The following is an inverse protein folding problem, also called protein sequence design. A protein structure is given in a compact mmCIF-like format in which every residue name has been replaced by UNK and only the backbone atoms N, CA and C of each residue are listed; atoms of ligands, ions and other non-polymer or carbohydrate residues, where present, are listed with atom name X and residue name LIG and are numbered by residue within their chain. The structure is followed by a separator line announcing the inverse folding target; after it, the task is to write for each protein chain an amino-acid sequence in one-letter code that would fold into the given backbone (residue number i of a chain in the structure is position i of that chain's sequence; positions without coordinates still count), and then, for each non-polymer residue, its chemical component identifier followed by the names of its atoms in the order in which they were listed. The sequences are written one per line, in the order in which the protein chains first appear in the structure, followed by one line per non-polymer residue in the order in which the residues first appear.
data_IF_776612404518
#
_entry.id   IF_776612404518
#
_cell.length_a   1.000
_cell.length_b   1.000
_cell.length_c   1.000
_cell.angle_alpha   90.00
_cell.angle_beta   90.00
_cell.angle_gamma   90.00
#
_symmetry.space_group_name_H-M   'P 1'
#
loop_
_entity.id
_entity.type
_entity.pdbx_description
1 polymer ?
#
# COMPACT_ATOMS: atom_id res chain seq x y z
N UNK A 1 -22.93 -25.55 -12.23
CA UNK A 1 -22.17 -24.99 -13.52
C UNK A 1 -20.77 -24.47 -12.51
N UNK A 2 -19.60 -24.73 -12.68
CA UNK A 2 -18.60 -24.36 -12.12
C UNK A 2 -18.16 -23.09 -13.06
N UNK A 3 -18.20 -22.18 -12.41
CA UNK A 3 -17.77 -20.75 -12.99
C UNK A 3 -16.37 -20.82 -13.48
N UNK A 4 -15.92 -20.69 -14.58
CA UNK A 4 -14.38 -20.58 -14.76
C UNK A 4 -13.75 -19.44 -13.86
N UNK A 5 -12.74 -19.43 -13.46
CA UNK A 5 -11.76 -18.35 -12.63
C UNK A 5 -11.66 -17.42 -13.84
N UNK A 6 -11.77 -16.27 -14.00
CA UNK A 6 -11.43 -15.02 -14.64
C UNK A 6 -10.27 -14.82 -15.10
N UNK A 7 -10.02 -14.47 -16.04
CA UNK A 7 -8.59 -14.26 -16.71
C UNK A 7 -7.68 -13.20 -15.96
N UNK A 8 -6.61 -13.37 -15.22
CA UNK A 8 -5.70 -12.36 -14.24
C UNK A 8 -4.74 -11.84 -14.59
N UNK A 9 -4.76 -10.43 -14.47
CA UNK A 9 -3.03 -9.72 -15.12
C UNK A 9 -3.04 -9.25 -14.23
N UNK A 10 -1.69 -8.95 -13.31
CA UNK A 10 -1.13 -8.78 -12.35
C UNK A 10 0.13 -7.41 -12.84
N UNK A 11 -0.20 -6.19 -12.58
CA UNK A 11 1.36 -5.49 -12.65
C UNK A 11 1.87 -4.28 -11.67
N UNK A 12 2.85 -4.94 -10.99
CA UNK A 12 3.62 -4.73 -10.20
C UNK A 12 4.57 -3.33 -10.45
N UNK A 13 4.37 -2.41 -9.84
CA UNK A 13 5.28 -1.08 -9.20
C UNK A 13 6.25 -1.29 -8.64
N UNK A 14 7.49 -1.36 -8.94
CA UNK A 14 8.88 -1.90 -8.07
C UNK A 14 9.53 -0.48 -8.26
N UNK A 15 10.41 -0.18 -6.77
CA UNK A 15 11.27 0.25 -7.32
C UNK A 15 12.31 0.15 -5.70
N UNK A 16 13.88 0.02 -5.70
CA UNK A 16 15.00 -0.05 -5.24
C UNK A 16 15.79 0.83 -5.40
N UNK A 17 16.53 1.65 -4.25
CA UNK A 17 17.42 2.64 -4.23
C UNK A 17 18.52 1.73 -5.16
N UNK A 18 19.26 0.83 -4.60
CA UNK A 18 20.39 -0.22 -5.17
C UNK A 18 20.09 -1.67 -6.44
N UNK A 19 18.83 -1.04 -7.21
CA UNK A 19 18.36 -1.80 -8.16
C UNK A 19 18.27 -3.49 -7.94
N UNK A 20 17.91 -3.45 -6.24
CA UNK A 20 17.69 -5.21 -6.33
C UNK A 20 16.27 -5.38 -5.96
N UNK A 21 16.29 -6.78 -6.24
CA UNK A 21 14.67 -7.11 -5.49
C UNK A 21 14.97 -7.69 -4.49
N UNK A 22 13.90 -6.80 -3.31
CA UNK A 22 13.94 -7.45 -1.71
C UNK A 22 13.71 -8.68 -1.95
N UNK A 23 13.20 -9.14 -0.56
CA UNK A 23 12.78 -10.68 -0.21
C UNK A 23 11.20 -10.44 -0.15
N UNK A 24 10.54 -9.92 0.34
CA UNK A 24 9.18 -9.61 0.46
C UNK A 24 8.41 -8.62 -1.08
N UNK A 25 9.44 -8.74 -1.85
CA UNK A 25 9.06 -8.68 -3.04
C UNK A 25 8.67 -9.71 -4.24
N UNK A 26 10.32 -10.37 -3.69
CA UNK A 26 10.14 -11.80 -4.66
C UNK A 26 8.78 -12.84 -3.90
N UNK A 27 8.86 -12.94 -3.00
CA UNK A 27 7.33 -13.46 -2.11
C UNK A 27 5.89 -12.67 -2.60
N UNK A 28 6.06 -11.62 -3.14
CA UNK A 28 5.26 -10.79 -4.04
C UNK A 28 5.02 -11.88 -5.09
N UNK A 29 6.15 -11.32 -6.06
CA UNK A 29 5.82 -11.82 -6.99
C UNK A 29 5.42 -13.52 -7.26
N UNK A 30 6.12 -14.38 -6.25
CA UNK A 30 5.75 -15.71 -6.39
C UNK A 30 4.57 -16.10 -5.70
N UNK A 31 3.97 -15.16 -4.74
CA UNK A 31 2.42 -15.49 -4.66
C UNK A 31 1.61 -14.80 -5.98
N UNK A 32 2.05 -13.74 -6.74
CA UNK A 32 1.31 -13.12 -7.97
C UNK A 32 1.03 -14.53 -8.81
N UNK A 33 2.19 -14.99 -9.61
CA UNK A 33 2.38 -15.83 -10.49
C UNK A 33 2.05 -17.13 -10.22
N UNK A 34 1.61 -17.41 -8.70
CA UNK A 34 0.46 -18.62 -8.59
C UNK A 34 -0.69 -18.22 -9.16
N UNK A 35 -1.12 -17.14 -8.63
CA UNK A 35 -3.04 -17.09 -9.02
C UNK A 35 -3.11 -16.26 -10.05
N UNK A 36 -2.19 -15.49 -11.26
CA UNK A 36 -2.52 -14.85 -12.41
C UNK A 36 -1.95 -15.78 -13.53
N UNK A 37 -2.69 -15.26 -14.71
CA UNK A 37 -2.26 -15.99 -15.86
C UNK A 37 -1.16 -15.21 -16.25
N UNK A 38 -0.86 -13.60 -16.27
CA UNK A 38 -0.16 -12.99 -16.31
C UNK A 38 0.66 -11.99 -15.51
N UNK A 39 1.93 -11.86 -14.84
CA UNK A 39 2.46 -10.64 -14.07
C UNK A 39 3.67 -9.16 -14.88
N UNK A 40 2.83 -8.54 -14.74
CA UNK A 40 3.79 -7.52 -15.24
C UNK A 40 4.63 -6.68 -14.28
N UNK A 41 5.79 -6.75 -14.01
CA UNK A 41 6.67 -6.06 -13.54
C UNK A 41 7.09 -4.51 -13.69
N UNK A 42 6.98 -3.42 -13.34
CA UNK A 42 7.32 -1.89 -13.86
C UNK A 42 8.16 -1.81 -13.03
N UNK A 43 9.84 -1.76 -12.87
CA UNK A 43 10.89 -1.01 -12.03
C UNK A 43 11.25 0.59 -12.46
N UNK A 44 10.81 1.52 -11.90
CA UNK A 44 11.45 2.34 -11.86
C UNK A 44 12.60 2.72 -11.37
N UNK A 45 13.42 1.61 -11.25
CA UNK A 45 15.12 1.86 -10.37
C UNK A 45 15.95 0.52 -11.33
N UNK A 46 16.78 1.54 -12.09
CA UNK A 46 18.24 0.95 -12.73
C UNK A 46 18.39 -0.50 -11.82
N UNK A 47 17.91 -1.46 -12.59
CA UNK A 47 17.93 -3.10 -11.84
C UNK A 47 19.66 -3.40 -12.13
N UNK A 48 19.68 -4.08 -11.07
CA UNK A 48 21.24 -5.21 -11.30
C UNK A 48 20.79 -6.24 -12.40
N UNK A 49 21.99 -6.72 -13.21
CA UNK A 49 21.77 -8.13 -13.35
C UNK A 49 21.00 -9.15 -13.06
N UNK A 50 21.31 -9.55 -11.86
CA UNK A 50 20.51 -10.75 -10.96
C UNK A 50 19.11 -10.47 -10.78
N UNK A 51 19.10 -9.18 -10.23
CA UNK A 51 17.34 -8.66 -10.05
C UNK A 51 17.02 -8.65 -11.02
N UNK A 52 16.95 -8.24 -12.75
CA UNK A 52 16.79 -8.49 -14.06
C UNK A 52 16.62 -9.93 -14.61
N UNK A 53 17.60 -10.41 -14.42
CA UNK A 53 17.25 -11.68 -14.98
C UNK A 53 16.20 -12.82 -14.13
N UNK A 54 16.20 -12.65 -12.54
CA UNK A 54 15.58 -13.30 -11.84
C UNK A 54 13.60 -12.70 -12.13
N UNK A 55 13.28 -11.40 -12.27
CA UNK A 55 12.14 -10.97 -12.72
C UNK A 55 12.07 -11.63 -14.29
N UNK A 56 12.95 -11.31 -15.21
CA UNK A 56 12.81 -11.81 -16.89
C UNK A 56 12.41 -13.05 -16.91
N UNK A 57 12.89 -14.06 -15.88
CA UNK A 57 12.29 -15.34 -16.38
C UNK A 57 11.48 -15.93 -15.67
N UNK A 58 10.28 -15.22 -14.67
CA UNK A 58 9.11 -15.53 -14.04
C UNK A 58 7.83 -14.07 -14.82
N UNK A 59 8.37 -12.81 -14.83
CA UNK A 59 7.43 -11.93 -15.78
C UNK A 59 7.47 -11.22 -16.39
N UNK A 60 6.72 -10.62 -17.19
CA UNK A 60 6.77 -9.57 -17.96
C UNK A 60 7.59 -8.42 -17.47
N UNK A 61 8.91 -7.85 -17.89
CA UNK A 61 9.77 -6.77 -16.94
C UNK A 61 9.41 -5.68 -17.99
N UNK A 62 9.38 -3.98 -17.69
CA UNK A 62 9.35 -2.86 -18.28
C UNK A 62 10.04 -2.04 -17.23
N UNK A 63 11.49 -1.48 -17.67
CA UNK A 63 12.16 -1.12 -16.89
C UNK A 63 11.93 0.56 -17.76
N UNK A 64 12.11 1.58 -16.34
CA UNK A 64 11.64 3.04 -16.83
C UNK A 64 11.96 3.90 -15.67
N UNK A 65 12.07 5.10 -16.37
CA UNK A 65 12.69 6.28 -15.82
C UNK A 65 11.82 6.23 -14.15
N UNK A 66 12.35 6.78 -13.45
CA UNK A 66 11.57 7.34 -11.75
C UNK A 66 11.05 8.58 -12.24
N UNK A 67 10.20 8.39 -12.72
CA UNK A 67 8.83 10.17 -12.89
C UNK A 67 7.58 9.38 -12.67
N UNK A 68 6.84 10.21 -11.91
CA UNK A 68 5.42 10.54 -11.59
C UNK A 68 4.92 9.16 -10.44
N UNK A 69 5.70 8.41 -10.04
CA UNK A 69 5.77 7.69 -8.89
C UNK A 69 4.79 6.15 -9.35
N UNK A 70 4.40 5.88 -8.69
CA UNK A 70 3.36 4.47 -8.41
C UNK A 70 2.16 4.45 -9.87
N UNK A 71 1.69 5.43 -9.66
CA UNK A 71 0.88 5.57 -10.92
C UNK A 71 1.09 5.34 -12.01
N UNK A 72 2.56 6.17 -12.53
CA UNK A 72 3.20 5.94 -13.85
C UNK A 72 3.30 4.53 -13.84
N UNK A 73 3.78 3.87 -12.97
CA UNK A 73 4.04 2.15 -13.24
C UNK A 73 3.37 1.29 -13.73
N UNK A 74 1.75 1.91 -12.78
CA UNK A 74 0.43 1.33 -13.55
C UNK A 74 0.33 1.30 -14.73
N UNK A 75 0.11 2.71 -14.64
CA UNK A 75 -0.02 3.26 -16.47
C UNK A 75 0.64 2.17 -17.51
N UNK A 76 1.60 2.18 -17.58
CA UNK A 76 2.90 1.53 -18.00
C UNK A 76 3.13 0.44 -18.20
N UNK A 77 2.36 -0.87 -17.13
CA UNK A 77 2.17 -2.19 -16.99
C UNK A 77 0.60 -2.50 -17.93
N UNK A 78 -0.30 -0.89 -17.78
CA UNK A 78 -1.82 -1.60 -18.00
C UNK A 78 -2.10 -1.17 -19.33
N UNK A 79 -0.99 -0.37 -20.45
CA UNK A 79 -1.37 -0.32 -21.92
C UNK A 79 -0.35 -1.90 -22.05
N UNK A 80 0.32 -2.77 -21.60
CA UNK A 80 1.04 -3.81 -21.97
C UNK A 80 -0.12 -5.13 -21.76
N UNK A 81 -1.25 -5.11 -20.80
CA UNK A 81 -2.14 -6.02 -20.30
C UNK A 81 -2.90 -6.36 -22.06
N UNK A 82 -3.58 -7.79 -21.84
CA UNK A 82 -3.92 -8.89 -22.64
C UNK A 82 -5.88 -7.98 -23.31
N UNK A 83 -5.91 -8.14 -23.64
CA UNK A 83 -7.47 -7.70 -23.70
C UNK A 83 -8.17 -8.42 -23.79
N UNK A 84 -8.05 -10.07 -23.28
CA UNK A 84 -8.78 -10.88 -22.57
C UNK A 84 -8.61 -10.74 -21.53
N UNK A 85 -7.87 -10.32 -20.59
CA UNK A 85 -7.94 -9.56 -19.22
C UNK A 85 -9.10 -9.57 -18.59
N UNK A 86 -9.67 -10.52 -17.53
CA UNK A 86 -11.31 -9.96 -17.16
C UNK A 86 -11.11 -9.58 -15.96
N UNK A 87 -9.79 -9.40 -15.09
CA UNK A 87 -9.62 -8.70 -14.06
C UNK A 87 -7.85 -8.50 -13.76
N UNK A 88 -7.51 -7.31 -13.65
CA UNK A 88 -6.51 -6.52 -13.10
C UNK A 88 -6.07 -6.75 -11.92
N UNK A 89 -5.21 -6.41 -11.30
CA UNK A 89 -4.61 -6.59 -9.95
C UNK A 89 -3.26 -5.40 -10.28
N UNK A 90 -3.81 -4.23 -9.65
CA UNK A 90 -2.27 -3.34 -9.64
C UNK A 90 -1.70 -3.20 -8.75
N UNK A 91 -0.97 -3.51 -8.11
CA UNK A 91 0.01 -3.24 -6.80
C UNK A 91 1.36 -2.76 -6.81
N UNK A 92 1.82 -2.53 -5.61
CA UNK A 92 3.32 -1.90 -5.22
C UNK A 92 3.99 -2.40 -4.45
N UNK A 93 5.22 -2.53 -3.90
CA UNK A 93 6.29 -2.96 -2.84
C UNK A 93 6.63 -2.06 -1.51
N UNK A 94 5.17 -1.09 -1.41
CA UNK A 94 5.30 -0.66 -0.21
C UNK A 94 5.21 -1.33 1.19
N UNK A 95 4.47 -2.68 0.96
CA UNK A 95 4.33 -3.27 2.19
C UNK A 95 4.59 -4.84 1.76
N UNK A 96 4.75 -5.54 3.43
CA UNK A 96 5.31 -7.22 3.16
C UNK A 96 3.66 -7.49 3.23
N UNK A 97 3.43 -8.52 1.84
CA UNK A 97 2.64 -8.86 1.62
C UNK A 97 2.25 -10.34 0.71
N UNK A 98 1.64 -11.07 0.69
CA UNK A 98 0.62 -11.75 1.18
C UNK A 98 0.60 -11.95 2.46
N UNK A 99 0.34 -11.93 3.88
CA UNK A 99 0.00 -11.88 4.92
C UNK A 99 -0.88 -13.49 5.05
N UNK A 100 -1.35 -13.39 3.87
CA UNK A 100 -3.02 -14.01 3.62
C UNK A 100 -2.89 -14.91 2.61
N UNK A 101 -2.88 -16.48 2.02
CA UNK A 101 -2.68 -16.32 0.85
C UNK A 101 -3.45 -15.92 -0.42
N UNK A 102 -2.63 -15.75 -1.11
CA UNK A 102 -3.11 -14.53 -2.21
C UNK A 102 -4.68 -15.30 -3.03
N UNK A 103 -4.81 -16.94 -3.14
CA UNK A 103 -5.98 -17.68 -3.02
C UNK A 103 -7.26 -17.65 -2.55
N UNK A 104 -7.00 -17.08 -1.40
CA UNK A 104 -7.95 -17.30 -0.04
C UNK A 104 -8.10 -15.65 -0.25
N UNK A 105 -7.53 -14.60 -0.86
CA UNK A 105 -8.22 -13.44 -1.13
C UNK A 105 -8.86 -13.38 -2.16
N UNK A 106 -8.43 -13.61 -3.56
CA UNK A 106 -9.45 -14.18 -4.41
C UNK A 106 -10.35 -14.66 -4.25
N UNK A 107 -10.50 -15.95 -3.55
CA UNK A 107 -11.78 -16.42 -3.17
C UNK A 107 -12.57 -16.20 -2.65
N UNK A 108 -12.35 -15.34 -1.65
CA UNK A 108 -13.14 -14.42 -0.73
C UNK A 108 -13.79 -12.93 -1.61
N UNK A 109 -13.05 -12.67 -2.58
CA UNK A 109 -13.54 -11.33 -3.51
C UNK A 109 -14.53 -12.04 -4.38
N UNK A 110 -14.68 -13.45 -4.34
CA UNK A 110 -15.02 -14.05 -6.16
C UNK A 110 -16.64 -13.58 -6.01
N UNK A 111 -16.95 -12.97 -7.23
CA UNK A 111 -18.29 -12.74 -7.98
C UNK A 111 -18.85 -11.30 -7.27
N UNK A 112 -17.57 -10.78 -6.98
CA UNK A 112 -17.50 -8.69 -6.94
C UNK A 112 -17.16 -8.40 -7.70
N UNK A 113 -17.96 -7.02 -8.12
CA UNK A 113 -17.92 -6.50 -9.28
C UNK A 113 -17.75 -4.95 -8.96
N UNK A 114 -17.04 -4.12 -10.20
CA UNK A 114 -16.30 -2.71 -9.92
C UNK A 114 -14.90 -2.93 -9.34
N UNK A 115 -14.53 -2.40 -8.21
CA UNK A 115 -13.52 -1.99 -7.55
C UNK A 115 -13.41 -2.57 -6.32
N UNK A 116 -12.22 -3.27 -6.03
CA UNK A 116 -11.60 -3.45 -4.84
C UNK A 116 -10.26 -3.41 -4.20
N UNK A 117 -9.55 -3.57 -3.35
CA UNK A 117 -8.26 -3.45 -2.47
C UNK A 117 -8.73 -4.33 -1.19
N UNK A 118 -7.00 -4.58 -0.97
CA UNK A 118 -6.91 -5.19 0.36
C UNK A 118 -7.68 -4.01 1.81
N UNK A 119 -7.19 -3.69 1.92
CA UNK A 119 -7.80 -2.39 3.25
C UNK A 119 -8.47 -0.95 2.46
N UNK A 120 -9.31 -0.42 3.46
CA UNK A 120 -9.72 0.63 3.63
C UNK A 120 -8.56 2.02 3.76
N UNK A 121 -8.55 2.79 3.36
CA UNK A 121 -8.45 4.32 3.60
C UNK A 121 -9.03 5.28 4.53
N UNK A 122 -9.00 5.47 5.06
CA UNK A 122 -9.48 6.57 6.07
C UNK A 122 -9.25 8.17 6.31
N UNK A 123 -10.24 9.11 6.59
CA UNK A 123 -9.15 10.51 6.73
C UNK A 123 -10.58 11.90 5.80
N UNK A 124 -9.86 12.26 4.61
CA UNK A 124 -10.44 13.27 4.18
C UNK A 124 -12.14 12.36 3.61
N UNK A 125 -11.86 11.24 2.97
CA UNK A 125 -12.81 10.41 1.82
C UNK A 125 -12.45 8.82 2.65
N UNK A 126 -13.42 8.42 2.70
CA UNK A 126 -13.28 6.28 2.48
C UNK A 126 -12.89 6.01 1.37
N UNK A 127 -11.82 5.51 1.44
CA UNK A 127 -10.88 5.12 -0.15
C UNK A 127 -10.41 4.13 -0.05
N UNK A 128 -10.20 3.09 -1.65
CA UNK A 128 -9.46 1.68 -1.00
C UNK A 128 -7.79 2.27 -1.56
N UNK A 129 -6.98 1.85 -0.89
CA UNK A 129 -5.68 1.17 -0.63
C UNK A 129 -4.99 1.58 -1.55
N UNK A 130 -4.20 2.33 -2.87
CA UNK A 130 -3.84 2.34 -3.38
C UNK A 130 -2.34 1.13 -3.98
N UNK A 131 -1.91 0.54 -2.62
CA UNK A 131 -1.12 -0.47 -3.18
C UNK A 131 -1.25 -1.66 -3.38
N UNK A 132 -2.67 -2.13 -3.53
CA UNK A 132 -3.44 -3.16 -4.02
C UNK A 132 -4.57 -2.93 -3.96
N UNK A 133 -4.97 -2.73 -5.60
CA UNK A 133 -5.96 -2.50 -5.96
C UNK A 133 -6.89 -3.64 -7.54
N UNK A 134 -7.83 -4.18 -7.14
CA UNK A 134 -8.44 -5.19 -8.27
C UNK A 134 -9.45 -4.16 -9.04
N UNK A 135 -9.33 -4.27 -10.20
CA UNK A 135 -10.55 -4.34 -11.67
C UNK A 135 -10.69 -5.30 -11.66
N UNK A 136 -12.34 -5.74 -11.21
CA UNK A 136 -12.95 -6.87 -12.46
C UNK A 136 -13.72 -6.08 -13.79
N UNK A 137 -13.82 -7.78 -14.44
CA UNK A 137 -14.17 -7.38 -15.66
C UNK A 137 -15.15 -5.74 -16.18
N UNK A 138 -16.61 -5.45 -15.59
CA UNK A 138 -17.29 -4.65 -15.76
C UNK A 138 -16.34 -2.92 -15.63
N UNK A 139 -15.91 -3.05 -14.54
CA UNK A 139 -14.94 -1.82 -14.38
C UNK A 139 -13.62 -1.56 -15.34
N UNK A 140 -12.85 -2.39 -15.62
CA UNK A 140 -11.73 -2.31 -16.44
C UNK A 140 -11.95 -2.18 -17.90
N UNK A 141 -13.57 -2.85 -18.74
CA UNK A 141 -13.59 -2.51 -19.69
C UNK A 141 -14.41 -1.52 -19.89
N UNK A 142 -14.67 -0.30 -19.05
CA UNK A 142 -15.02 0.76 -18.64
C UNK A 142 -14.83 2.38 -19.31
N UNK A 143 -15.78 2.91 -19.69
CA UNK A 143 -14.92 4.42 -20.62
C UNK A 143 -14.06 5.05 -19.17
N UNK A 144 -15.15 4.48 -18.03
CA UNK A 144 -14.01 5.30 -16.82
C UNK A 144 -13.05 4.95 -16.42
N UNK A 145 -12.53 3.94 -16.76
CA UNK A 145 -11.14 3.09 -16.72
C UNK A 145 -10.18 3.54 -17.59
N UNK A 146 -10.54 4.13 -18.75
CA UNK A 146 -9.60 4.68 -19.66
C UNK A 146 -9.66 5.78 -19.43
N UNK A 147 -10.70 6.65 -19.62
CA UNK A 147 -10.59 8.14 -18.89
C UNK A 147 -9.78 8.63 -17.78
N UNK A 148 -9.97 7.45 -16.94
CA UNK A 148 -9.31 7.69 -15.46
C UNK A 148 -7.43 7.39 -16.01
N UNK A 149 -7.11 6.51 -16.26
CA UNK A 149 -5.27 6.13 -16.94
C UNK A 149 -4.71 7.17 -17.50
N UNK A 150 -5.97 7.56 -18.89
CA UNK A 150 -5.32 8.46 -19.89
C UNK A 150 -5.42 9.85 -19.28
N UNK A 151 -5.93 9.97 -18.06
CA UNK A 151 -6.12 11.53 -17.73
C UNK A 151 -3.88 12.01 -17.37
N UNK A 152 -4.26 13.17 -18.10
CA UNK A 152 -2.59 14.08 -17.82
C UNK A 152 -2.27 14.27 -16.60
N UNK A 153 -3.26 14.12 -15.33
CA UNK A 153 -3.18 14.43 -14.56
C UNK A 153 -1.27 14.42 -14.22
N UNK A 154 -0.55 14.89 -14.15
CA UNK A 154 0.94 14.88 -13.92
C UNK A 154 0.90 15.51 -12.00
N UNK A 155 1.35 14.46 -11.40
CA UNK A 155 1.22 14.37 -9.78
C UNK A 155 2.75 15.46 -9.43
N UNK A 156 2.84 16.16 -9.31
CA UNK A 156 4.42 17.59 -9.00
C UNK A 156 4.43 16.59 -7.27
N UNK A 157 3.76 16.28 -6.70
CA UNK A 157 4.12 16.03 -5.41
C UNK A 157 3.37 14.28 -5.09
N UNK A 158 4.14 14.04 -3.98
CA UNK A 158 3.26 12.89 -3.38
C UNK A 158 2.02 13.10 -2.66
N UNK A 159 1.66 14.50 -1.73
CA UNK A 159 0.24 14.98 -1.63
C UNK A 159 -0.76 15.21 -3.20
N UNK A 160 -0.44 15.43 -4.03
CA UNK A 160 -1.09 15.45 -5.40
C UNK A 160 -1.14 13.85 -5.47
N UNK A 161 -0.58 12.97 -5.98
CA UNK A 161 -0.67 11.41 -5.99
C UNK A 161 -1.91 11.05 -5.14
N UNK A 162 -1.48 11.32 -3.47
CA UNK A 162 -2.35 10.30 -2.94
C UNK A 162 -4.07 11.39 -3.09
N UNK A 163 -3.99 12.27 -3.49
CA UNK A 163 -5.66 13.15 -3.32
C UNK A 163 -6.04 13.21 -4.76
N UNK A 164 -4.94 12.78 -5.62
CA UNK A 164 -5.27 13.19 -7.36
C UNK A 164 -5.24 12.29 -7.52
N UNK A 165 -4.88 11.03 -7.16
CA UNK A 165 -5.06 9.35 -7.89
C UNK A 165 -5.56 8.23 -7.12
N UNK A 166 -5.18 8.35 -5.74
CA UNK A 166 -5.25 7.19 -4.83
C UNK A 166 -7.40 7.57 -4.39
N UNK A 167 -7.66 8.90 -3.70
CA UNK A 167 -8.55 9.58 -3.75
C UNK A 167 -9.62 9.68 -4.77
N UNK A 168 -8.94 10.20 -5.96
CA UNK A 168 -9.54 10.35 -6.91
C UNK A 168 -9.96 9.40 -7.45
N UNK A 169 -9.54 8.31 -7.54
CA UNK A 169 -9.81 6.57 -8.01
C UNK A 169 -11.32 6.68 -7.43
N UNK A 170 -11.26 6.70 -6.27
CA UNK A 170 -12.53 6.38 -4.78
C UNK A 170 -14.00 6.94 -5.65
N UNK A 171 -13.53 8.00 -5.99
CA UNK A 171 -14.71 9.19 -6.25
C UNK A 171 -14.66 9.02 -8.02
N UNK A 172 -14.29 8.63 -8.49
CA UNK A 172 -14.24 8.68 -9.86
C UNK A 172 -14.99 7.77 -10.25
N UNK A 173 -14.56 6.02 -9.80
CA UNK A 173 -15.72 4.70 -10.01
C UNK A 173 -16.73 5.00 -9.33
N UNK A 174 -16.80 5.57 -8.17
CA UNK A 174 -17.66 5.76 -7.09
C UNK A 174 -19.08 6.47 -7.71
N UNK A 175 -18.19 7.92 -8.33
CA UNK A 175 -19.46 8.77 -9.03
C UNK A 175 -19.84 7.79 -10.36
N UNK A 176 -19.48 7.13 -11.38
CA UNK A 176 -19.65 6.25 -12.09
C UNK A 176 -20.72 4.74 -11.79
N UNK A 177 -21.02 5.25 -10.68
CA UNK A 177 -21.58 3.87 -10.06
C UNK A 177 -21.17 2.27 -9.85
N UNK A 178 -19.65 2.70 -9.89
CA UNK A 178 -19.20 1.25 -9.35
C UNK A 178 -18.94 1.07 -8.01
N UNK A 179 -19.24 -0.44 -7.57
CA UNK A 179 -19.12 -1.03 -6.53
C UNK A 179 -17.74 -0.82 -5.68
N UNK A 180 -17.31 0.03 -4.81
CA UNK A 180 -15.59 -0.28 -3.81
C UNK A 180 -15.90 -0.93 -2.67
N UNK A 181 -15.21 -1.61 -3.10
CA UNK A 181 -14.96 -2.70 -1.23
C UNK A 181 -13.62 -3.19 -1.19
N UNK A 182 -13.54 -3.86 0.46
CA UNK A 182 -12.30 -4.18 0.51
C UNK A 182 -11.74 -5.62 1.14
N UNK A 183 -11.01 -6.11 0.72
CA UNK A 183 -10.83 -7.45 1.31
C UNK A 183 -11.11 -7.39 2.84
N UNK A 184 -10.16 -6.58 3.75
CA UNK A 184 -10.00 -6.51 5.12
C UNK A 184 -11.11 -5.34 5.70
N UNK A 185 -12.31 -5.55 6.26
CA UNK A 185 -12.96 -4.62 6.94
C UNK A 185 -12.78 -4.67 8.31
N UNK A 186 -11.84 -3.22 9.21
CA UNK A 186 -11.60 -3.58 10.59
C UNK A 186 -13.00 -3.40 11.28
N UNK A 187 -13.26 -3.58 12.29
CA UNK A 187 -14.63 -3.93 13.09
C UNK A 187 -14.52 -2.60 13.81
N UNK A 188 -15.81 -2.33 13.93
CA UNK A 188 -15.56 -0.87 14.68
C UNK A 188 -14.89 -0.31 16.39
N UNK A 189 -14.74 -1.24 17.04
CA UNK A 189 -13.67 -0.87 17.77
C UNK A 189 -12.21 -0.67 17.14
N UNK A 190 -11.89 -1.96 16.02
CA UNK A 190 -10.69 -1.59 15.60
C UNK A 190 -10.51 -0.45 14.70
N UNK A 191 -11.53 0.28 13.98
CA UNK A 191 -11.66 1.82 13.53
C UNK A 191 -11.30 2.91 14.57
N UNK A 192 -12.01 2.66 15.54
CA UNK A 192 -12.05 3.55 16.60
C UNK A 192 -10.84 4.04 17.11
N UNK A 193 -9.82 2.69 17.12
CA UNK A 193 -8.34 2.30 17.96
C UNK A 193 -7.53 3.38 16.57
N UNK A 194 -7.50 2.87 15.45
CA UNK A 194 -7.16 3.36 14.26
C UNK A 194 -6.92 4.70 14.15
N UNK A 195 -8.66 5.37 14.37
CA UNK A 195 -8.30 6.42 13.99
C UNK A 195 -7.69 7.37 15.28
N UNK A 196 -7.64 7.05 16.75
CA UNK A 196 -7.23 7.47 17.60
C UNK A 196 -5.35 7.49 17.52
N UNK A 197 -5.15 6.48 17.06
CA UNK A 197 -3.83 6.36 17.10
C UNK A 197 -3.41 7.78 16.00
N UNK A 198 -4.15 7.51 14.56
CA UNK A 198 -3.76 8.94 13.69
C UNK A 198 -4.14 10.61 13.84
N UNK A 199 -5.19 10.41 15.17
CA UNK A 199 -5.29 11.68 15.78
C UNK A 199 -3.58 11.69 17.12
N UNK A 200 -3.45 11.01 17.66
CA UNK A 200 -2.18 11.00 18.93
C UNK A 200 -0.89 11.68 17.79
N UNK A 201 -1.01 10.47 16.44
CA UNK A 201 -0.07 10.83 15.52
C UNK A 201 0.21 12.26 15.02
N UNK A 202 -0.68 12.92 14.32
CA UNK A 202 -1.24 14.34 14.36
C UNK A 202 -0.75 15.30 15.25
N UNK A 203 -1.34 15.13 16.63
CA UNK A 203 -1.44 15.92 17.34
C UNK A 203 0.24 16.09 17.99
N UNK A 204 0.78 14.78 17.41
CA UNK A 204 2.58 14.80 18.43
C UNK A 204 3.35 15.76 17.54
N UNK A 205 2.90 15.52 15.96
CA UNK A 205 3.75 16.20 14.85
C UNK A 205 3.44 17.52 14.88
N UNK A 206 2.29 18.21 14.96
CA UNK A 206 1.85 19.27 15.35
C UNK A 206 2.41 20.04 16.57
N UNK A 207 2.87 19.40 17.59
CA UNK A 207 3.47 20.08 18.58
C UNK A 207 4.68 19.64 18.57
N UNK A 208 5.42 19.10 17.55
CA UNK A 208 6.45 19.13 17.60
C UNK A 208 6.99 20.40 16.27
N UNK A 209 6.60 20.28 15.66
CA UNK A 209 6.37 21.87 14.98
C UNK A 209 6.39 22.85 15.35
N UNK A 210 5.52 23.04 16.19
CA UNK A 210 5.19 24.50 16.86
C UNK A 210 6.26 24.65 18.09
N UNK A 211 7.17 23.36 18.44
CA UNK A 211 8.26 23.62 19.17
C UNK A 211 9.34 24.06 18.87
N UNK A 212 9.83 23.67 17.39
CA UNK A 212 10.56 24.36 16.27
C UNK A 212 10.37 25.41 15.75
N UNK A 213 9.20 25.91 15.98
CA UNK A 213 8.63 27.16 15.62
C UNK A 213 8.42 28.76 16.53
N UNK A 214 8.21 27.92 17.73
CA UNK A 214 8.38 28.87 18.90
C UNK A 214 9.71 29.26 19.16
N UNK A 215 10.75 29.17 18.26
CA UNK A 215 12.14 29.73 18.16
C UNK A 215 12.25 30.82 16.88
N UNK A 216 10.53 31.09 16.25
CA UNK A 216 10.38 31.69 14.93
C UNK A 216 9.24 32.64 15.30
N UNK A 217 8.76 32.70 16.40
CA UNK A 217 7.46 33.71 16.39
C UNK A 217 6.25 33.23 15.92
N UNK A 218 5.24 33.24 17.07
CA UNK A 218 3.97 33.07 17.19
C UNK A 218 3.03 33.51 15.91
N UNK A 219 2.33 32.79 15.36
CA UNK A 219 1.01 33.47 14.94
C UNK A 219 0.77 31.45 14.03
N UNK A 220 -0.68 30.89 14.35
CA UNK A 220 -1.07 30.18 13.66
C UNK A 220 -2.02 28.95 14.07
N UNK A 221 -3.07 29.19 13.29
CA UNK A 221 -4.16 28.02 13.38
C UNK A 221 -3.70 26.72 13.17
N UNK A 222 -3.95 25.78 14.42
CA UNK A 222 -4.25 24.00 13.64
C UNK A 222 -4.28 24.08 12.15
N UNK A 223 -3.01 23.16 11.73
CA UNK A 223 -3.29 22.65 10.52
C UNK A 223 -4.46 21.97 9.96
N UNK A 224 -5.36 22.45 9.25
CA UNK A 224 -6.75 21.71 8.67
C UNK A 224 -5.94 19.85 9.06
N UNK A 225 -5.22 19.52 8.21
CA UNK A 225 -4.88 18.34 8.49
C UNK A 225 -5.15 17.57 10.33
N UNK A 226 -4.71 18.03 11.03
CA UNK A 226 -5.05 17.50 12.76
C UNK A 226 -6.18 17.73 12.66
N UNK A 227 -7.49 17.76 11.81
CA UNK A 227 -8.85 17.39 12.73
C UNK A 227 -9.05 16.23 11.70
N UNK A 228 -8.85 15.96 10.62
CA UNK A 228 -8.68 14.36 10.17
C UNK A 228 -7.76 13.99 9.30
N UNK A 229 -7.11 13.37 10.76
CA UNK A 229 -5.83 12.73 9.74
C UNK A 229 -6.16 11.60 9.07
N UNK A 230 -5.18 11.13 7.94
CA UNK A 230 -5.53 10.15 7.04
C UNK A 230 -4.73 8.73 7.40
N UNK A 231 -5.29 7.60 7.44
CA UNK A 231 -5.14 6.11 8.10
C UNK A 231 -5.12 5.22 7.25
N UNK A 232 -4.66 4.20 7.66
CA UNK A 232 -5.04 2.63 6.85
C UNK A 232 -4.77 1.65 7.75
N UNK A 233 -5.47 0.65 7.17
CA UNK A 233 -5.27 -0.46 9.05
C UNK A 233 -3.84 -1.41 8.40
N UNK A 234 -3.50 -1.02 7.37
CA UNK A 234 -1.97 -1.81 7.19
C UNK A 234 -1.24 -0.91 7.75
N UNK A 235 -1.26 0.24 8.14
CA UNK A 235 -0.21 1.04 9.02
C UNK A 235 -1.03 0.98 10.02
N UNK A 236 -2.06 1.42 10.70
CA UNK A 236 -2.08 2.14 11.61
C UNK A 236 -2.84 0.72 12.77
N UNK A 237 -2.79 -0.19 12.08
CA UNK A 237 -3.40 -1.22 13.00
C UNK A 237 -2.55 -2.88 12.24
N UNK A 238 -1.22 -1.85 12.37
CA UNK A 238 -0.44 -3.36 11.91
C UNK A 238 -0.13 -4.46 13.09
N UNK A 239 -0.18 -4.09 14.46
CA UNK A 239 -0.07 -4.82 15.27
C UNK A 239 -0.92 -6.33 15.61
N UNK A 240 -2.27 -5.62 15.14
CA UNK A 240 -3.26 -6.75 14.56
C UNK A 240 -3.07 -8.02 13.81
N UNK A 241 -1.94 -8.19 12.86
CA UNK A 241 -1.63 -8.90 12.70
C UNK A 241 -0.79 -10.25 13.44
N UNK A 242 -0.22 -9.83 14.49
CA UNK A 242 0.28 -10.14 15.46
C UNK A 242 -0.73 -11.02 16.58
N UNK A 243 -2.17 -10.83 16.59
CA UNK A 243 -3.08 -11.38 17.56
C UNK A 243 -4.25 -11.73 16.73
N UNK A 244 -4.24 -11.54 15.07
CA UNK A 244 -5.07 -12.15 14.52
C UNK A 244 -4.25 -12.08 12.86
N UNK A 245 -3.23 -13.13 12.96
CA UNK A 245 -2.21 -13.90 11.47
C UNK A 245 -3.04 -14.04 10.78
N UNK A 246 -3.97 -14.23 10.31
CA UNK A 246 -5.13 -14.56 9.05
C UNK A 246 -6.12 -13.12 8.91
N UNK A 247 -6.07 -12.30 9.40
CA UNK A 247 -6.57 -11.18 9.43
C UNK A 247 -6.53 -9.86 8.28
N UNK A 248 -5.23 -9.51 8.62
CA UNK A 248 -4.64 -8.49 7.86
C UNK A 248 -3.48 -8.69 7.15
N UNK A 249 -4.28 -8.66 5.79
CA UNK A 249 -3.71 -8.98 4.70
C UNK A 249 -1.96 -8.48 4.09
N UNK A 250 -2.03 -7.30 5.07
CA UNK A 250 -0.57 -6.66 4.64
C UNK A 250 -0.17 -5.85 5.57
N UNK A 251 1.22 -6.00 5.87
CA UNK A 251 1.79 -4.33 6.92
C UNK A 251 2.36 -3.43 5.90
N UNK A 252 2.32 -2.46 6.14
CA UNK A 252 3.42 -1.65 5.41
C UNK A 252 4.50 -1.03 5.89
N UNK A 253 5.44 -1.19 4.82
CA UNK A 253 6.65 -1.13 5.37
C UNK A 253 7.32 0.50 5.74
N UNK A 254 6.40 1.41 5.90
CA UNK A 254 6.50 2.46 6.51
C UNK A 254 6.19 2.59 7.93
N UNK A 255 5.49 1.66 8.42
CA UNK A 255 5.32 1.92 9.43
C UNK A 255 6.56 0.92 10.69
N UNK A 256 7.18 0.36 9.73
CA UNK A 256 8.08 -0.46 10.37
C UNK A 256 9.96 0.36 10.42
N UNK A 257 9.65 1.47 9.17
CA UNK A 257 11.02 2.05 9.19
C UNK A 257 10.26 3.34 9.93
N UNK A 258 9.28 3.99 10.08
CA UNK A 258 9.13 5.09 10.54
C UNK A 258 7.93 5.27 11.84
N UNK A 259 7.39 4.28 11.93
CA UNK A 259 6.76 4.43 13.54
C UNK A 259 5.93 5.91 13.36
N UNK A 260 4.83 6.09 12.04
CA UNK A 260 4.10 7.21 12.40
C UNK A 260 3.11 7.11 13.43
N UNK A 261 2.75 5.84 13.96
CA UNK A 261 1.27 5.53 15.22
C UNK A 261 1.83 5.37 16.23
N UNK A 262 3.53 5.25 16.47
CA UNK A 262 3.69 4.77 17.46
C UNK A 262 3.82 3.82 18.41
N UNK A 263 4.08 2.19 17.56
CA UNK A 263 3.59 1.14 17.62
C UNK A 263 4.59 0.27 18.18
N UNK A 264 5.78 1.01 18.25
CA UNK A 264 7.17 0.79 18.77
C UNK A 264 7.89 -0.29 17.52
N UNK A 265 8.10 0.40 16.36
CA UNK A 265 8.37 -0.16 15.22
C UNK A 265 9.53 -1.27 15.21
N UNK A 266 10.75 -1.26 16.25
CA UNK A 266 11.82 -2.38 16.52
C UNK A 266 10.89 -3.52 17.27
N UNK A 267 9.96 -3.56 18.38
CA UNK A 267 9.40 -4.39 19.21
C UNK A 267 8.43 -5.07 17.94
N UNK A 268 7.54 -4.40 17.09
CA UNK A 268 6.68 -4.99 16.30
C UNK A 268 7.54 -5.80 15.39
N UNK A 269 8.17 -5.13 14.98
CA UNK A 269 9.00 -5.84 13.32
C UNK A 269 9.69 -7.19 14.39
N UNK A 270 10.27 -7.24 15.44
CA UNK A 270 10.49 -8.45 15.83
C UNK A 270 9.88 -9.46 16.18
N UNK A 271 8.51 -8.90 16.76
CA UNK A 271 7.42 -9.96 16.64
C UNK A 271 6.78 -10.44 15.42
N UNK A 272 6.55 -9.75 14.37
CA UNK A 272 5.74 -9.88 13.33
C UNK A 272 6.80 -10.79 12.59
N UNK A 273 8.20 -11.01 12.60
CA UNK A 273 9.42 -12.27 12.41
C UNK A 273 9.33 -13.25 12.80
N UNK A 274 8.80 -13.33 13.89
CA UNK A 274 8.44 -14.71 14.90
C UNK A 274 7.54 -15.07 14.63
N UNK A 275 6.12 -14.28 14.27
CA UNK A 275 5.11 -14.88 14.03
C UNK A 275 5.01 -15.35 12.64
N UNK A 276 5.51 -14.59 11.74
CA UNK A 276 5.53 -15.10 10.35
C UNK A 276 6.65 -14.88 9.71
N UNK A 277 7.46 -15.93 10.11
CA UNK A 277 9.02 -15.75 9.47
C UNK A 277 9.03 -16.03 8.61
N UNK A 278 8.47 -16.78 7.63
CA UNK A 278 8.54 -16.52 6.27
C UNK A 278 8.26 -15.01 5.30
N UNK A 279 7.13 -14.32 5.64
CA UNK A 279 6.52 -13.47 5.51
C UNK A 279 7.55 -12.36 5.44
N UNK A 280 7.95 -12.41 7.18
CA UNK A 280 9.42 -11.14 7.52
C UNK A 280 10.50 -10.98 7.09
N UNK A 281 10.75 -12.47 6.51
CA UNK A 281 12.63 -12.78 6.13
C UNK A 281 13.10 -11.62 5.29
N UNK A 282 14.11 -11.21 5.78
CA UNK A 282 14.40 -10.23 5.22
C UNK A 282 14.61 -8.62 5.40
N UNK A 283 13.52 -8.53 5.96
CA UNK A 283 12.81 -7.22 6.04
C UNK A 283 13.36 -6.44 6.76
N UNK A 284 14.05 -6.54 7.98
CA UNK A 284 14.73 -5.89 8.68
C UNK A 284 15.99 -5.41 7.83
N UNK A 285 16.65 -6.74 6.62
CA UNK A 285 17.51 -6.19 6.01
C UNK A 285 17.72 -5.02 5.03
N UNK A 286 16.41 -5.69 4.56
CA UNK A 286 15.66 -4.12 3.60
C UNK A 286 15.88 -2.94 4.32
N UNK A 287 14.86 -2.78 5.11
CA UNK A 287 14.49 -1.68 5.56
C UNK A 287 16.07 -0.84 6.55
N UNK A 288 17.08 -1.69 6.71
CA UNK A 288 18.22 -1.27 7.33
C UNK A 288 19.10 -0.60 5.81
N UNK A 289 19.06 -1.11 4.98
CA UNK A 289 20.08 -0.42 3.75
C UNK A 289 19.18 0.48 2.76
N UNK A 290 17.83 0.26 3.09
CA UNK A 290 17.01 1.23 2.24
C UNK A 290 16.85 2.76 2.95
N UNK A 291 17.20 2.59 4.15
CA UNK A 291 16.65 3.75 5.36
C UNK A 291 17.07 5.22 4.51
N UNK A 292 18.67 5.58 4.48
CA UNK A 292 19.14 6.58 4.16
C UNK A 292 18.03 7.08 1.79
N UNK A 293 17.90 6.19 1.68
CA UNK A 293 17.27 6.46 0.54
C UNK A 293 15.63 7.26 0.62
N UNK A 294 14.97 6.80 1.69
CA UNK A 294 13.62 7.26 1.86
C UNK A 294 13.75 8.48 2.98
N UNK A 295 15.07 8.82 3.04
CA UNK A 295 14.96 10.09 3.64
C UNK A 295 14.49 9.84 5.31
N UNK A 296 14.50 11.20 6.06
CA UNK A 296 13.47 11.56 7.37
C UNK A 296 12.60 11.88 7.40
N UNK A 297 11.46 11.07 6.66
CA UNK A 297 9.92 11.60 6.51
C UNK A 297 9.08 11.34 7.78
N UNK A 298 9.86 10.90 8.88
CA UNK A 298 9.28 10.61 10.21
C UNK A 298 10.46 11.10 11.46
N UNK A 299 11.17 12.00 11.40
CA UNK A 299 12.40 11.77 12.54
C UNK A 299 11.95 12.25 14.16
N UNK A 300 10.62 13.20 13.93
CA UNK A 300 10.19 13.73 15.53
C UNK A 300 9.75 12.11 15.80
N UNK A 301 8.91 10.52 14.97
CA UNK A 301 8.24 10.02 15.93
C UNK A 301 8.96 8.91 16.27
N UNK A 302 10.36 8.76 15.58
CA UNK A 302 11.45 7.34 15.82
C UNK A 302 11.70 7.25 17.39
N UNK A 303 12.30 8.59 17.87
CA UNK A 303 12.46 8.32 19.13
C UNK A 303 11.42 8.84 20.26
N UNK A 304 10.29 8.84 19.63
CA UNK A 304 9.00 8.89 20.66
C UNK A 304 8.62 7.72 21.50
N UNK A 305 8.07 7.88 22.62
CA UNK A 305 7.43 7.04 23.67
C UNK A 305 6.70 6.11 22.70
N UNK A 306 6.26 4.41 22.78
CA UNK A 306 5.37 3.79 22.42
C UNK A 306 3.85 4.47 22.93
N UNK A 307 2.89 4.65 21.85
CA UNK A 307 1.80 5.05 22.09
C UNK A 307 1.04 3.94 23.56
N UNK A 308 0.31 4.30 24.47
CA UNK A 308 0.00 3.78 25.32
C UNK A 308 -1.45 2.83 24.77
N UNK A 309 -2.06 3.09 23.80
CA UNK A 309 -3.32 2.69 22.68
C UNK A 309 -2.37 1.74 22.13
N UNK A 310 -1.74 0.37 22.54
CA UNK A 310 -1.09 -0.51 22.22
C UNK A 310 -2.53 -1.79 22.18
N UNK A 311 -3.09 -2.39 20.95
CA UNK A 311 -3.70 -3.44 20.83
C UNK A 311 -3.35 -4.83 21.75
N UNK A 312 -4.14 -4.76 23.32
CA UNK A 312 -3.23 -5.75 23.99
C UNK A 312 -4.57 -6.99 23.97
N UNK A 313 -4.60 -7.71 22.64
CA UNK A 313 -5.08 -8.98 22.39
C UNK A 313 -5.25 -9.42 24.02
N UNK A 314 -6.90 -9.29 24.25
CA UNK A 314 -7.70 -10.43 24.80
C UNK A 314 -8.26 -11.28 24.10
#
# INVERSE_FOLDING_TARGET
MTTRSPLTTAVLAHWDPDGKIAPHVERTVDALTSVADSVIVVSSAPLKQSSRLWLSTRTELIERENTGHDFASYREGIDRIDQATERLLVLNDSAVMPLVPMRVILDAMKGHRGVWGLTPGYGFTPHIQSYFVAFEVDALRSATFTSFWNSDKRATSRDDVIVGREVGLARTFGAAGFRLDTYYRPTIPARLGGAARAHQAALASALAERRLRSVAGWVGRLPRRASRPEWNPSAALADVALCQPRALPAVKLSVLRDDPYRLGSAGLLTALEQQHPHEFEGVREYLERTDRAYGDRWSTTRNARPSLLRYRGT
#
